data_IF_233958072205
#
_entry.id   IF_233958072205
#
_cell.length_a   1.000
_cell.length_b   1.000
_cell.length_c   1.000
_cell.angle_alpha   90.00
_cell.angle_beta   90.00
_cell.angle_gamma   90.00
#
_symmetry.space_group_name_H-M   'P 1'
#
loop_
_entity.id
_entity.type
_entity.pdbx_description
1 polymer ?
#
# COMPACT_ATOMS: atom_id res chain seq x y z
N UNK A 1 15.38 39.75 32.11
CA UNK A 1 14.12 39.46 30.48
C UNK A 1 14.49 37.89 29.75
N UNK A 2 13.37 37.59 30.31
CA UNK A 2 13.49 35.92 29.56
C UNK A 2 14.21 35.18 29.16
N UNK A 3 14.85 34.06 29.34
CA UNK A 3 15.12 32.75 29.10
C UNK A 3 14.36 32.28 28.07
N UNK A 4 14.49 32.38 26.72
CA UNK A 4 13.94 31.32 25.50
C UNK A 4 14.27 29.86 25.28
N UNK A 5 13.37 29.15 26.74
CA UNK A 5 13.99 27.57 26.47
C UNK A 5 13.04 27.05 24.85
N UNK A 6 14.15 26.82 24.32
CA UNK A 6 13.25 26.24 23.08
C UNK A 6 13.42 24.58 23.36
N UNK A 7 11.99 24.40 23.66
CA UNK A 7 11.39 23.15 23.79
C UNK A 7 11.55 22.34 22.37
N UNK A 8 12.74 21.70 22.11
CA UNK A 8 13.25 20.96 21.03
C UNK A 8 11.89 19.36 21.04
N UNK A 9 11.26 19.90 20.80
CA UNK A 9 10.11 18.19 20.76
C UNK A 9 11.14 17.46 20.07
N UNK A 10 11.53 16.59 20.38
CA UNK A 10 12.29 15.10 19.80
C UNK A 10 11.11 14.67 19.27
N UNK A 11 10.99 14.86 17.51
CA UNK A 11 10.56 13.33 16.83
C UNK A 11 11.86 12.13 17.56
N UNK A 12 11.24 11.46 17.51
CA UNK A 12 11.73 9.68 17.61
C UNK A 12 12.36 9.36 15.88
N UNK A 13 13.36 8.86 16.01
CA UNK A 13 13.60 8.24 14.89
C UNK A 13 12.74 7.02 14.98
N UNK A 14 11.86 7.27 13.47
CA UNK A 14 10.57 6.13 13.48
C UNK A 14 11.79 4.46 13.02
N UNK A 15 12.98 4.96 13.41
CA UNK A 15 13.51 3.46 13.16
C UNK A 15 14.26 2.32 13.91
N UNK A 16 13.77 2.37 14.97
CA UNK A 16 13.47 2.23 16.36
C UNK A 16 12.93 0.25 15.43
N UNK A 17 13.18 -0.84 15.97
CA UNK A 17 12.81 -1.96 16.02
C UNK A 17 11.20 -1.87 16.03
N UNK A 18 10.09 -1.51 15.51
CA UNK A 18 9.02 -1.06 15.96
C UNK A 18 8.23 -2.64 15.76
N UNK A 19 8.36 -3.79 15.09
CA UNK A 19 7.70 -5.09 14.71
C UNK A 19 9.10 -6.22 16.00
N UNK A 20 8.32 -7.12 17.05
CA UNK A 20 8.46 -7.86 17.36
C UNK A 20 9.35 -8.88 16.94
N UNK A 21 10.43 -9.71 17.46
CA UNK A 21 10.75 -10.77 16.39
C UNK A 21 10.21 -11.81 15.83
N UNK A 22 8.84 -11.86 16.70
CA UNK A 22 7.58 -12.87 16.52
C UNK A 22 6.48 -12.59 15.37
N UNK A 23 6.79 -10.92 14.95
CA UNK A 23 6.08 -10.03 14.24
C UNK A 23 6.95 -10.27 12.24
N UNK A 24 5.94 -10.16 11.70
CA UNK A 24 6.69 -9.50 10.35
C UNK A 24 5.93 -8.28 10.34
N UNK A 25 7.14 -7.45 10.03
CA UNK A 25 6.67 -5.91 9.64
C UNK A 25 6.50 -5.65 8.24
N UNK A 26 5.10 -5.52 7.88
CA UNK A 26 4.57 -5.23 6.77
C UNK A 26 5.24 -4.39 5.84
N UNK A 27 6.00 -2.95 6.45
CA UNK A 27 6.45 -2.03 5.74
C UNK A 27 7.77 -3.37 4.61
N UNK A 28 8.40 -4.13 5.24
CA UNK A 28 9.38 -4.82 4.32
C UNK A 28 8.91 -5.71 3.32
N UNK A 29 7.23 -6.03 3.53
CA UNK A 29 6.86 -6.57 2.13
C UNK A 29 6.57 -6.04 1.06
N UNK A 30 5.92 -4.39 1.71
CA UNK A 30 5.39 -3.65 0.83
C UNK A 30 6.65 -2.49 -0.63
N UNK A 31 7.35 -2.08 0.74
CA UNK A 31 8.03 -1.35 0.40
C UNK A 31 9.75 -2.40 0.77
N UNK A 32 10.56 -2.97 0.26
CA UNK A 32 11.91 -3.69 1.17
C UNK A 32 12.53 -2.47 0.99
N UNK A 33 14.02 -2.69 1.07
CA UNK A 33 14.73 -2.21 1.31
C UNK A 33 16.28 -2.88 1.42
N UNK A 34 17.05 -2.32 0.74
CA UNK A 34 17.27 -1.18 -0.12
C UNK A 34 16.36 -1.33 -1.38
N UNK A 35 15.83 0.19 -1.88
CA UNK A 35 15.23 0.51 -2.68
C UNK A 35 15.52 -0.52 -3.81
N UNK A 36 14.39 -1.16 -4.36
CA UNK A 36 14.04 -2.09 -5.06
C UNK A 36 13.03 -1.29 -6.18
N UNK A 37 13.24 -1.37 -7.58
CA UNK A 37 12.69 -1.85 -8.90
C UNK A 37 11.86 -3.20 -9.00
N UNK A 38 10.55 -3.25 -8.64
CA UNK A 38 9.89 -4.36 -9.48
C UNK A 38 8.29 -4.26 -10.08
N UNK A 39 8.69 -3.48 -11.26
CA UNK A 39 7.62 -3.36 -11.89
C UNK A 39 6.89 -2.23 -11.12
N UNK A 40 7.18 -1.16 -10.20
CA UNK A 40 7.46 0.13 -10.08
C UNK A 40 9.00 0.36 -8.82
N UNK A 41 9.42 1.42 -8.80
CA UNK A 41 10.08 1.24 -7.42
C UNK A 41 9.78 1.52 -6.51
N UNK A 42 10.07 0.97 -5.34
CA UNK A 42 9.68 0.88 -4.14
C UNK A 42 10.83 2.22 -3.22
N UNK A 43 10.07 3.25 -2.35
CA UNK A 43 10.91 3.96 -1.72
C UNK A 43 10.39 4.23 -0.67
N UNK A 44 11.52 4.10 0.50
CA UNK A 44 10.95 4.30 2.31
C UNK A 44 11.38 5.91 2.54
N UNK A 45 10.71 6.66 3.25
CA UNK A 45 11.35 7.49 3.45
C UNK A 45 10.26 7.92 5.50
N UNK A 46 11.44 7.04 6.15
CA UNK A 46 11.37 6.69 7.47
C UNK A 46 11.22 8.21 8.16
N UNK A 47 11.92 9.28 8.19
CA UNK A 47 11.44 10.39 8.84
C UNK A 47 9.75 10.80 8.81
N UNK A 48 9.25 10.68 7.51
CA UNK A 48 8.35 11.05 6.84
C UNK A 48 7.32 10.53 7.58
N UNK A 49 7.49 9.09 7.65
CA UNK A 49 6.39 8.14 7.77
C UNK A 49 5.96 7.90 6.42
N UNK A 50 6.32 8.09 4.94
CA UNK A 50 6.04 7.69 3.75
C UNK A 50 6.63 6.92 3.26
N UNK A 51 6.05 6.00 2.24
CA UNK A 51 6.34 5.57 1.26
C UNK A 51 5.46 5.50 -0.38
N UNK A 52 6.75 5.00 -1.32
CA UNK A 52 6.52 5.21 -2.71
C UNK A 52 6.20 4.02 -3.30
N UNK A 53 5.47 4.11 -4.16
CA UNK A 53 5.64 2.90 -5.73
C UNK A 53 5.42 4.31 -6.72
N UNK A 54 6.25 4.25 -7.39
CA UNK A 54 6.61 5.27 -8.49
C UNK A 54 6.74 4.04 -9.79
N UNK A 55 5.68 4.34 -10.59
CA UNK A 55 5.32 3.08 -11.60
C UNK A 55 6.00 3.26 -12.59
N UNK A 56 6.98 4.76 -13.11
CA UNK A 56 7.42 5.09 -14.28
C UNK A 56 9.29 5.32 -13.89
N UNK A 57 9.78 5.86 -14.93
CA UNK A 57 11.14 6.32 -14.45
C UNK A 57 10.89 7.99 -14.58
N UNK A 58 10.16 8.29 -14.79
CA UNK A 58 9.58 9.67 -15.09
C UNK A 58 9.07 10.55 -13.87
N UNK A 59 9.15 9.45 -12.71
CA UNK A 59 8.71 10.01 -11.56
C UNK A 59 7.10 10.08 -11.02
N UNK A 60 6.23 9.37 -11.71
CA UNK A 60 5.24 9.19 -12.09
C UNK A 60 4.59 8.30 -12.81
N UNK A 61 3.28 7.44 -12.70
CA UNK A 61 2.63 7.74 -11.37
C UNK A 61 2.89 7.33 -10.50
N UNK A 62 2.00 7.61 -9.25
CA UNK A 62 2.80 6.80 -8.17
C UNK A 62 1.45 6.89 -7.35
N UNK A 63 1.89 5.47 -6.82
CA UNK A 63 0.72 5.14 -5.03
C UNK A 63 1.77 5.90 -3.86
N UNK A 64 1.21 6.54 -2.97
CA UNK A 64 1.72 7.30 -1.83
C UNK A 64 1.24 7.22 -1.09
N UNK A 65 1.84 5.64 0.08
CA UNK A 65 1.35 5.63 1.28
C UNK A 65 2.26 5.97 2.68
N UNK A 66 1.23 6.06 3.48
CA UNK A 66 2.01 6.54 4.80
C UNK A 66 2.11 5.32 5.89
N UNK A 67 2.66 5.24 6.72
CA UNK A 67 3.39 4.65 8.31
C UNK A 67 3.42 5.40 8.95
N UNK A 68 2.49 4.57 10.21
CA UNK A 68 3.35 4.82 11.60
C UNK A 68 3.79 3.29 12.50
N UNK A 69 3.58 3.47 13.62
CA UNK A 69 3.98 2.21 14.19
C UNK A 69 2.74 1.41 14.34
N UNK A 70 1.82 1.28 13.75
CA UNK A 70 0.60 0.39 14.18
C UNK A 70 -0.05 0.85 12.64
N UNK A 71 -0.03 0.61 11.70
CA UNK A 71 -0.31 0.74 10.69
C UNK A 71 0.14 1.31 9.21
N UNK A 72 -0.28 0.88 7.87
CA UNK A 72 0.30 1.34 6.42
C UNK A 72 -1.07 1.78 6.11
N UNK A 73 -0.88 2.99 5.39
CA UNK A 73 -2.00 3.52 5.23
C UNK A 73 -2.24 3.99 3.36
N UNK A 74 -3.46 4.12 2.99
CA UNK A 74 -2.97 4.47 1.27
C UNK A 74 -3.60 5.67 1.83
N UNK A 75 -2.65 6.69 1.02
CA UNK A 75 -2.92 7.78 1.26
C UNK A 75 -3.45 8.85 -0.69
N UNK A 76 -3.16 8.67 -1.45
CA UNK A 76 -2.80 9.09 -2.96
C UNK A 76 -2.16 8.13 -3.75
N UNK A 77 -3.17 7.77 -4.86
CA UNK A 77 -2.95 7.21 -5.94
C UNK A 77 -3.02 7.51 -7.48
N UNK A 78 -3.16 6.74 -8.32
CA UNK A 78 -3.20 7.82 -9.69
C UNK A 78 -4.30 7.58 -10.10
N UNK A 79 -4.57 8.84 -11.11
CA UNK A 79 -5.67 8.91 -11.70
C UNK A 79 -5.49 8.09 -13.47
N UNK A 80 -4.49 9.90 -13.81
CA UNK A 80 -4.30 9.34 -15.41
C UNK A 80 -2.64 8.95 -15.22
N UNK A 81 -2.43 7.92 -16.06
CA UNK A 81 -0.95 7.37 -15.93
C UNK A 81 -0.15 8.25 -16.63
N UNK A 82 -0.47 8.54 -17.59
CA UNK A 82 0.45 10.05 -18.63
C UNK A 82 0.72 11.32 -17.98
N UNK A 83 -0.14 12.06 -16.73
CA UNK A 83 -0.36 13.30 -16.28
C UNK A 83 -0.15 13.57 -14.96
N UNK A 84 0.69 13.49 -14.27
CA UNK A 84 1.42 14.33 -13.17
C UNK A 84 0.41 15.24 -12.40
N UNK A 85 -0.43 15.72 -13.11
CA UNK A 85 -1.47 17.18 -12.17
C UNK A 85 -2.48 16.15 -11.77
N UNK A 86 -2.83 14.66 -12.31
CA UNK A 86 -3.73 13.86 -11.74
C UNK A 86 -3.80 12.78 -10.53
N UNK A 87 -4.31 12.95 -9.83
CA UNK A 87 -4.48 11.82 -8.99
C UNK A 87 -5.36 11.79 -7.98
N UNK A 88 -5.90 10.83 -6.91
CA UNK A 88 -6.80 10.65 -6.09
C UNK A 88 -6.20 10.64 -4.76
N UNK A 89 -6.50 11.20 -3.77
CA UNK A 89 -6.41 11.77 -2.40
C UNK A 89 -7.26 11.35 -1.76
N UNK A 90 -6.91 10.81 -0.57
CA UNK A 90 -7.90 10.60 0.46
C UNK A 90 -8.37 11.33 1.60
N UNK A 91 -9.31 11.91 1.77
CA UNK A 91 -9.30 12.69 2.89
C UNK A 91 -8.85 12.66 4.32
N UNK A 92 -8.83 11.63 4.10
CA UNK A 92 -8.10 10.82 5.49
C UNK A 92 -7.71 9.61 4.89
N UNK A 93 -6.41 9.25 5.52
CA UNK A 93 -5.50 8.04 4.71
C UNK A 93 -6.04 7.07 4.99
N UNK A 94 -6.53 5.95 4.49
CA UNK A 94 -6.94 4.73 4.75
C UNK A 94 -6.62 3.50 5.55
N UNK A 95 -6.58 3.46 6.14
CA UNK A 95 -5.88 2.34 6.99
C UNK A 95 -6.10 0.66 6.09
N UNK A 96 -4.76 0.59 5.46
CA UNK A 96 -4.79 -0.47 4.83
C UNK A 96 -4.09 -1.85 5.26
N UNK A 97 -3.43 -2.11 6.16
CA UNK A 97 -3.04 -2.95 6.94
C UNK A 97 -2.54 -2.81 8.01
N UNK A 98 -2.59 -3.70 9.27
CA UNK A 98 -1.70 -3.44 10.54
C UNK A 98 0.00 -3.33 9.87
N UNK A 99 0.84 -2.56 10.49
CA UNK A 99 2.30 -2.65 10.22
C UNK A 99 3.14 -4.30 10.93
N UNK A 100 2.78 -4.68 12.22
CA UNK A 100 3.47 -5.24 12.92
C UNK A 100 2.12 -6.68 12.97
N UNK A 101 2.35 -7.55 12.26
CA UNK A 101 1.85 -8.71 12.22
C UNK A 101 2.10 -10.20 12.78
N UNK A 102 1.61 -11.11 13.89
CA UNK A 102 2.16 -11.92 14.47
C UNK A 102 2.47 -12.91 13.25
N UNK A 103 3.95 -13.68 13.17
CA UNK A 103 3.62 -14.63 12.25
C UNK A 103 3.32 -15.86 12.93
N UNK A 104 2.42 -16.30 11.70
CA UNK A 104 1.59 -17.18 11.88
C UNK A 104 2.10 -18.70 11.94
N UNK A 105 1.66 -19.48 13.07
CA UNK A 105 2.19 -20.94 13.20
C UNK A 105 1.77 -21.84 12.05
N UNK A 106 1.03 -21.79 11.40
CA UNK A 106 0.35 -22.82 10.17
C UNK A 106 0.56 -21.51 9.18
N UNK A 107 1.11 -21.82 7.19
CA UNK A 107 1.19 -21.23 6.35
C UNK A 107 -0.24 -21.34 5.67
N UNK A 108 -0.78 -20.52 4.71
CA UNK A 108 -1.70 -20.09 3.90
C UNK A 108 -3.18 -19.61 4.70
N UNK A 109 -3.35 -19.48 5.80
CA UNK A 109 -4.24 -18.49 7.04
C UNK A 109 -4.30 -17.44 6.47
N UNK A 110 -5.35 -16.79 7.04
CA UNK A 110 -6.06 -15.23 7.23
C UNK A 110 -5.14 -14.88 8.22
N UNK A 111 -4.37 -13.99 8.20
CA UNK A 111 -3.35 -13.65 9.25
C UNK A 111 -3.71 -12.33 10.48
N UNK A 112 -4.57 -11.11 9.01
CA UNK A 112 -4.89 -9.66 9.90
C UNK A 112 -6.13 -9.45 9.37
N UNK A 113 -6.67 -8.56 9.93
CA UNK A 113 -8.30 -7.95 8.86
C UNK A 113 -7.89 -6.56 9.82
N UNK A 114 -8.73 -5.53 8.65
CA UNK A 114 -8.50 -4.43 8.81
C UNK A 114 -10.06 -3.71 8.11
N UNK A 115 -10.94 -2.57 8.71
CA UNK A 115 -12.32 -2.19 8.29
C UNK A 115 -12.44 -1.25 8.53
N UNK A 116 -12.68 -0.37 7.76
CA UNK A 116 -12.82 0.90 7.68
C UNK A 116 -14.13 1.55 7.00
N UNK A 117 -15.09 1.97 8.02
CA UNK A 117 -16.78 2.29 7.59
C UNK A 117 -16.47 3.46 6.25
N UNK A 118 -18.16 3.49 5.88
CA UNK A 118 -18.02 4.47 4.33
C UNK A 118 -17.89 5.75 5.12
N UNK A 119 -18.19 6.01 6.17
CA UNK A 119 -17.60 7.72 6.23
C UNK A 119 -16.01 7.92 6.48
N UNK A 120 -15.26 7.23 6.58
CA UNK A 120 -14.28 7.46 6.75
C UNK A 120 -13.08 7.03 5.23
N UNK A 121 -14.34 6.89 4.43
CA UNK A 121 -13.40 6.59 2.91
C UNK A 121 -14.03 7.26 1.34
N UNK A 122 -13.65 8.61 2.28
CA UNK A 122 -13.94 9.76 1.39
C UNK A 122 -12.53 9.93 0.64
N UNK A 123 -12.42 10.27 -0.70
CA UNK A 123 -11.57 10.89 -1.44
C UNK A 123 -11.76 11.73 -2.67
N UNK A 124 -11.07 12.35 -2.74
CA UNK A 124 -10.93 13.54 -4.07
C UNK A 124 -10.46 12.67 -5.37
N UNK A 125 -10.93 13.10 -6.64
CA UNK A 125 -10.11 12.58 -7.82
C UNK A 125 -9.91 14.26 -8.35
N UNK A 126 -8.43 14.51 -8.29
CA UNK A 126 -8.13 15.54 -8.77
C UNK A 126 -7.57 15.86 -10.42
N UNK A 127 -8.41 16.43 -11.07
CA UNK A 127 -8.18 16.53 -12.69
C UNK A 127 -7.25 17.36 -13.21
N UNK A 128 -6.87 17.93 -12.12
CA UNK A 128 -5.76 19.33 -12.43
C UNK A 128 -5.07 19.31 -11.56
N UNK A 129 -4.20 20.59 -10.65
CA UNK A 129 -3.81 20.47 -9.52
C UNK A 129 -4.58 21.11 -8.45
N UNK A 130 -6.07 21.62 -9.09
CA UNK A 130 -7.22 22.85 -8.41
C UNK A 130 -8.31 22.25 -8.51
N UNK A 131 -8.93 21.33 -9.42
CA UNK A 131 -10.09 21.40 -9.86
C UNK A 131 -9.97 19.28 -9.37
N UNK A 132 -11.34 19.27 -8.32
CA UNK A 132 -11.64 18.06 -7.95
C UNK A 132 -12.78 17.61 -7.95
N UNK A 133 -13.36 16.49 -8.18
CA UNK A 133 -15.11 15.96 -7.41
C UNK A 133 -14.56 15.02 -6.37
N UNK A 134 -15.12 15.03 -5.27
CA UNK A 134 -15.60 14.27 -4.39
C UNK A 134 -16.46 12.94 -3.91
N UNK A 135 -15.77 12.08 -3.83
CA UNK A 135 -16.49 10.16 -3.95
C UNK A 135 -16.62 9.75 -2.92
N UNK A 136 -16.72 8.19 -2.79
CA UNK A 136 -16.14 7.28 -1.20
C UNK A 136 -16.41 6.07 -2.38
N UNK A 137 -15.21 5.30 -1.26
CA UNK A 137 -15.77 3.57 -1.19
C UNK A 137 -16.13 3.16 -0.98
N UNK A 138 -17.14 3.41 -0.12
CA UNK A 138 -17.92 2.63 0.69
C UNK A 138 -17.27 1.93 2.03
N UNK A 139 -17.92 0.85 2.54
CA UNK A 139 -17.06 0.22 3.67
C UNK A 139 -16.13 -0.42 2.76
N UNK A 140 -15.13 -0.74 3.20
CA UNK A 140 -14.09 -1.22 3.16
C UNK A 140 -13.54 -2.50 4.29
N UNK A 141 -12.79 -3.35 3.71
CA UNK A 141 -12.02 -4.53 3.89
C UNK A 141 -10.91 -5.20 3.77
N UNK A 142 -9.77 -4.98 4.16
CA UNK A 142 -8.59 -5.75 3.68
C UNK A 142 -8.40 -6.60 4.80
N UNK A 143 -8.05 -7.65 4.03
CA UNK A 143 -7.04 -9.32 4.77
C UNK A 143 -5.71 -9.14 4.29
N UNK A 144 -4.82 -9.76 5.22
CA UNK A 144 -3.82 -10.33 5.15
C UNK A 144 -3.90 -11.93 4.95
N UNK A 145 -3.38 -12.32 4.28
CA UNK A 145 -2.84 -14.32 4.24
C UNK A 145 -1.59 -14.73 3.78
N UNK A 146 -1.61 -15.89 4.75
CA UNK A 146 -0.41 -16.60 4.47
C UNK A 146 0.64 -16.67 5.42
N UNK A 147 1.80 -16.40 5.41
CA UNK A 147 2.58 -17.11 4.29
C UNK A 147 1.74 -18.24 3.57
N UNK A 148 2.08 -17.99 1.65
CA UNK A 148 2.27 -19.19 1.10
C UNK A 148 3.38 -18.90 -0.16
N UNK A 149 3.90 -19.67 -0.87
CA UNK A 149 4.31 -19.66 -2.12
C UNK A 149 3.95 -19.12 -3.86
N UNK A 150 4.59 -18.59 -4.22
CA UNK A 150 4.04 -17.78 -5.54
C UNK A 150 5.56 -18.22 -6.25
N UNK A 151 4.91 -18.79 -7.74
CA UNK A 151 5.95 -18.08 -8.71
C UNK A 151 5.39 -17.46 -10.05
N UNK A 152 6.48 -16.40 -9.95
CA UNK A 152 5.70 -15.39 -10.94
C UNK A 152 6.72 -15.16 -12.30
N UNK A 153 8.09 -15.98 -12.20
CA UNK A 153 8.97 -16.46 -13.22
C UNK A 153 10.08 -15.15 -13.42
N UNK A 154 10.57 -14.85 -14.37
CA UNK A 154 11.20 -14.41 -14.30
C UNK A 154 13.16 -14.21 -13.66
N UNK A 155 13.39 -12.80 -13.00
CA UNK A 155 14.58 -13.12 -12.22
C UNK A 155 13.91 -13.18 -10.82
N UNK A 156 13.01 -13.25 -10.49
CA UNK A 156 12.20 -13.38 -9.03
C UNK A 156 12.65 -14.96 -8.57
N UNK A 157 13.79 -15.30 -7.51
CA UNK A 157 13.73 -16.96 -7.19
C UNK A 157 12.04 -17.25 -6.84
N UNK A 158 12.28 -18.31 -7.51
CA UNK A 158 10.94 -19.04 -7.15
C UNK A 158 10.91 -19.58 -5.46
N UNK A 159 9.44 -19.57 -4.87
CA UNK A 159 9.50 -20.55 -3.81
C UNK A 159 9.50 -19.45 -2.35
N UNK A 160 10.14 -18.09 -2.88
CA UNK A 160 10.15 -16.96 -1.86
C UNK A 160 8.56 -17.06 -0.85
N UNK A 161 8.63 -17.10 0.20
CA UNK A 161 7.29 -16.74 1.28
C UNK A 161 6.46 -15.32 0.67
N UNK A 162 5.62 -15.41 0.82
CA UNK A 162 3.90 -14.38 -0.24
C UNK A 162 3.20 -13.83 0.56
N UNK A 163 2.81 -12.98 1.18
CA UNK A 163 1.76 -12.66 1.73
C UNK A 163 1.06 -11.83 0.52
N UNK A 164 -0.51 -12.63 0.68
CA UNK A 164 -1.41 -11.83 -0.19
C UNK A 164 -2.28 -10.68 0.66
N UNK A 165 -2.09 -9.93 0.37
CA UNK A 165 -3.65 -8.52 0.42
C UNK A 165 -4.78 -8.62 -0.39
N UNK A 166 -5.70 -9.07 0.70
CA UNK A 166 -7.09 -9.00 -0.73
C UNK A 166 -7.75 -7.34 -0.23
N UNK A 167 -7.75 -6.58 -1.03
CA UNK A 167 -8.42 -5.35 -0.32
C UNK A 167 -10.00 -5.15 -1.41
N UNK A 168 -11.02 -5.12 -0.32
CA UNK A 168 -12.44 -5.14 -0.85
C UNK A 168 -13.10 -4.15 -0.10
N UNK A 169 -13.80 -3.04 -1.44
CA UNK A 169 -14.85 -2.11 -1.01
C UNK A 169 -15.95 -1.86 -1.55
N UNK A 170 -16.84 -1.12 -1.21
CA UNK A 170 -18.04 -1.19 -1.70
C UNK A 170 -19.18 -2.05 -0.84
N UNK A 171 -18.49 -2.43 0.25
CA UNK A 171 -19.13 -4.06 0.95
C UNK A 171 -20.58 -2.81 1.76
N UNK A 172 -21.32 -3.63 2.34
CA UNK A 172 -22.37 -3.61 3.00
C UNK A 172 -22.23 -3.15 4.37
N UNK A 173 -22.88 -2.47 5.31
CA UNK A 173 -23.11 -2.35 6.79
C UNK A 173 -21.69 -3.24 7.42
N UNK A 174 -21.68 -4.41 6.78
CA UNK A 174 -21.36 -5.45 8.00
C UNK A 174 -20.00 -5.82 7.38
N UNK A 175 -19.58 -5.48 6.29
CA UNK A 175 -18.07 -5.91 5.71
C UNK A 175 -18.56 -6.98 4.98
N UNK A 176 -19.77 -7.18 4.14
CA UNK A 176 -20.02 -8.21 3.24
C UNK A 176 -20.21 -7.84 2.09
N UNK A 177 -20.45 -8.90 1.25
CA UNK A 177 -20.80 -8.22 -0.29
C UNK A 177 -20.71 -7.02 -1.01
N UNK A 178 -19.03 -6.88 -0.76
CA UNK A 178 -18.02 -6.04 -1.65
C UNK A 178 -18.39 -6.29 -3.25
N UNK A 179 -18.26 -5.10 -4.06
CA UNK A 179 -18.31 -4.99 -5.50
C UNK A 179 -17.23 -5.00 -5.74
N UNK A 180 -16.33 -4.76 -5.65
CA UNK A 180 -14.89 -4.92 -5.96
C UNK A 180 -13.89 -5.25 -5.08
N UNK A 181 -12.36 -5.62 -5.84
CA UNK A 181 -11.56 -6.53 -4.66
C UNK A 181 -10.32 -5.96 -5.96
N UNK A 182 -9.47 -6.27 -4.75
CA UNK A 182 -8.19 -5.77 -5.75
C UNK A 182 -7.11 -7.18 -4.72
N UNK A 183 -6.53 -7.52 -5.22
CA UNK A 183 -5.19 -8.90 -4.52
C UNK A 183 -4.31 -8.29 -4.45
N UNK A 184 -3.41 -8.42 -3.98
CA UNK A 184 -1.76 -7.47 -3.66
C UNK A 184 -0.68 -8.67 -3.68
N UNK A 185 -0.33 -9.25 -4.31
CA UNK A 185 0.80 -10.67 -3.64
C UNK A 185 2.37 -10.03 -3.60
N UNK A 186 2.58 -10.07 -2.29
CA UNK A 186 3.89 -9.54 -1.58
C UNK A 186 5.19 -10.45 -1.38
N UNK A 187 6.20 -10.20 -2.08
CA UNK A 187 7.24 -11.58 -1.87
C UNK A 187 8.45 -11.07 -0.85
N UNK A 188 8.72 -12.02 -0.04
CA UNK A 188 9.42 -11.34 1.06
C UNK A 188 10.80 -10.55 0.55
N UNK A 189 11.56 -9.94 0.76
CA UNK A 189 12.48 -8.59 0.12
C UNK A 189 12.62 -7.96 -1.16
N UNK A 190 11.36 -8.60 -2.15
CA UNK A 190 10.80 -8.55 -3.17
C UNK A 190 9.70 -7.28 -3.36
N UNK A 191 9.07 -7.24 -2.42
CA UNK A 191 7.71 -6.55 -2.73
C UNK A 191 6.65 -6.80 -3.94
N UNK A 192 5.73 -6.21 -3.99
CA UNK A 192 4.93 -6.38 -4.47
C UNK A 192 5.05 -7.18 -6.60
N UNK A 193 4.52 -8.09 -6.21
CA UNK A 193 4.55 -9.13 -7.55
C UNK A 193 3.88 -9.88 -8.17
N UNK A 194 2.76 -9.37 -8.21
CA UNK A 194 1.63 -9.86 -8.54
C UNK A 194 0.14 -8.39 -8.18
N UNK A 195 -0.40 -7.97 -9.01
CA UNK A 195 -1.56 -7.30 -8.71
C UNK A 195 -3.20 -8.10 -9.31
N UNK A 196 -3.55 -7.68 -8.82
CA UNK A 196 -5.15 -8.44 -9.63
C UNK A 196 -6.47 -7.40 -9.13
N UNK A 197 -7.34 -6.72 -9.83
CA UNK A 197 -8.54 -6.10 -9.70
C UNK A 197 -9.79 -6.93 -10.34
N UNK A 198 -10.59 -7.17 -9.58
CA UNK A 198 -11.82 -7.40 -9.94
C UNK A 198 -12.82 -7.40 -9.19
N UNK A 199 -14.44 -7.26 -10.04
CA UNK A 199 -15.60 -7.17 -10.26
C UNK A 199 -16.29 -8.55 -9.09
N UNK A 200 -17.68 -8.06 -8.70
CA UNK A 200 -18.74 -8.99 -8.06
C UNK A 200 -19.59 -8.71 -9.19
N UNK A 201 -19.48 -10.11 -9.92
CA UNK A 201 -20.70 -10.87 -10.96
C UNK A 201 -21.17 -12.05 -11.09
N UNK A 202 -22.52 -11.82 -10.41
CA UNK A 202 -23.53 -12.94 -9.73
C UNK A 202 -23.13 -13.83 -9.07
N UNK A 203 -22.48 -13.16 -7.96
CA UNK A 203 -21.84 -13.68 -6.71
C UNK A 203 -20.48 -14.09 -7.22
N UNK A 204 -19.64 -14.33 -7.92
CA UNK A 204 -18.49 -14.75 -8.68
C UNK A 204 -17.73 -13.34 -8.63
N UNK A 205 -16.54 -13.18 -8.22
CA UNK A 205 -15.21 -12.54 -8.27
C UNK A 205 -14.26 -12.86 -10.24
N UNK A 206 -14.86 -12.00 -10.94
CA UNK A 206 -14.52 -11.75 -12.31
C UNK A 206 -13.49 -11.07 -12.31
N UNK A 207 -12.36 -11.66 -13.10
CA UNK A 207 -11.01 -10.78 -13.10
C UNK A 207 -11.51 -9.91 -13.89
N UNK A 208 -10.67 -8.81 -14.06
CA UNK A 208 -10.78 -7.18 -14.86
C UNK A 208 -9.45 -6.82 -15.82
N UNK A 209 -8.29 -7.00 -14.49
CA UNK A 209 -7.38 -6.39 -14.70
C UNK A 209 -6.43 -7.08 -13.88
N UNK A 210 -4.53 -7.34 -14.14
CA UNK A 210 -3.59 -7.59 -13.57
C UNK A 210 -2.60 -7.24 -13.99
N UNK A 211 -1.67 -7.12 -13.27
CA UNK A 211 -0.24 -7.10 -13.47
C UNK A 211 0.90 -8.01 -13.10
N UNK A 212 2.13 -8.16 -13.43
CA UNK A 212 2.88 -9.49 -12.86
C UNK A 212 4.13 -8.60 -12.52
N UNK A 213 4.50 -8.76 -11.81
CA UNK A 213 6.00 -7.63 -11.82
C UNK A 213 7.00 -8.75 -11.34
N UNK A 214 7.55 -9.33 -12.40
CA UNK A 214 8.53 -10.31 -11.99
C UNK A 214 10.76 -10.45 -12.90
N UNK A 215 10.80 -8.99 -12.46
CA UNK A 215 11.79 -8.43 -12.76
C UNK A 215 12.56 -7.62 -11.39
N UNK A 216 13.11 -7.96 -10.37
CA UNK A 216 13.79 -7.04 -9.12
C UNK A 216 15.08 -6.69 -9.05
N UNK A 217 15.46 -5.28 -9.36
CA UNK A 217 16.58 -4.81 -9.48
C UNK A 217 16.96 -3.72 -8.23
N UNK A 218 17.89 -3.57 -7.65
CA UNK A 218 18.43 -2.22 -7.30
C UNK A 218 18.26 -0.90 -8.08
N UNK A 219 17.24 0.19 -7.73
CA UNK A 219 16.97 1.40 -8.27
C UNK A 219 16.39 2.18 -7.32
N UNK A 220 16.50 3.27 -7.36
CA UNK A 220 16.15 4.51 -7.15
C UNK A 220 15.67 6.05 -8.28
N UNK A 221 14.71 6.39 -7.84
CA UNK A 221 14.35 7.74 -9.22
C UNK A 221 13.84 8.95 -7.87
N UNK A 222 13.96 9.74 -8.28
CA UNK A 222 13.09 11.09 -7.65
C UNK A 222 11.74 11.22 -7.88
N UNK A 223 10.92 11.10 -7.01
CA UNK A 223 9.04 11.12 -7.52
C UNK A 223 8.48 13.04 -7.63
N UNK A 224 8.03 12.73 -8.87
CA UNK A 224 7.61 14.64 -9.12
C UNK A 224 6.63 14.99 -8.69
N UNK A 225 6.56 16.15 -7.92
CA UNK A 225 5.05 16.69 -7.44
C UNK A 225 4.66 17.74 -8.11
N UNK A 226 4.16 18.76 -9.00
CA UNK A 226 4.01 19.35 -9.80
C UNK A 226 2.88 20.16 -9.06
N UNK A 227 2.08 19.55 -8.52
CA UNK A 227 0.64 20.46 -7.35
C UNK A 227 1.14 20.77 -5.97
N UNK A 228 2.41 20.35 -5.76
CA UNK A 228 2.89 20.78 -4.20
C UNK A 228 4.24 20.11 -3.71
#
# INVERSE_FOLDING_TARGET
>A
MKWCLLICLFAAPALGQVCKSTQYDMLKWMAPQPDTKNGHYNMVYPMSGTFYWVKSSAGYPWDINLFDQNFIYQSITEYKWTDPHTYKIFNTPIKWTPRCIKIPSTSGGKIATVTVPSSSSGFRVYSSCSSYTSHTLGNIISEIWGPTTLNVGGNIPPGLPTLTMVYRYACSSTFQGCKYKETFAYQKGVGLVKWTYSTLQNGVWALVSQSINNKSNLASIAPVHPCW
#
